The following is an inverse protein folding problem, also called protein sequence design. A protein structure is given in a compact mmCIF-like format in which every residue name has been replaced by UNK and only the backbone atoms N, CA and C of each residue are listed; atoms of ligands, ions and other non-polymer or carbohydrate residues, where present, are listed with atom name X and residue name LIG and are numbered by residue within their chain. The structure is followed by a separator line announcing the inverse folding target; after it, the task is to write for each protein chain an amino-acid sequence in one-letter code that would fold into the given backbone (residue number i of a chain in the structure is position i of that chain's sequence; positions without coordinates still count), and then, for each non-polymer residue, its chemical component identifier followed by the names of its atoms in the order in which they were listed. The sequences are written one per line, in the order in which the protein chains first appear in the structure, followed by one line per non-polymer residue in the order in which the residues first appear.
data_IF_408298178851
#
_entry.id   IF_408298178851
#
_cell.length_a   1.000
_cell.length_b   1.000
_cell.length_c   1.000
_cell.angle_alpha   90.00
_cell.angle_beta   90.00
_cell.angle_gamma   90.00
#
_symmetry.space_group_name_H-M   'P 1'
#
loop_
_entity.id
_entity.type
_entity.pdbx_description
1 polymer ?
#
# COMPACT_ATOMS: atom_id res chain seq x y z
N UNK A 1 7.40 -44.58 -35.84
CA UNK A 1 7.29 -43.91 -35.34
C UNK A 1 7.58 -42.81 -37.13
N UNK A 2 6.61 -41.65 -37.59
CA UNK A 2 7.24 -40.89 -38.60
C UNK A 2 8.25 -40.34 -38.30
N UNK A 3 8.87 -40.21 -39.44
CA UNK A 3 10.53 -38.89 -39.03
C UNK A 3 9.91 -37.83 -39.01
N UNK A 4 10.63 -37.07 -37.96
CA UNK A 4 10.23 -35.80 -37.39
C UNK A 4 10.47 -34.58 -38.95
N UNK A 5 9.76 -33.98 -39.19
CA UNK A 5 9.84 -33.27 -40.19
C UNK A 5 10.60 -31.75 -40.35
N UNK A 6 11.58 -31.30 -40.89
CA UNK A 6 12.14 -30.01 -40.78
C UNK A 6 11.28 -28.97 -40.26
N UNK A 7 10.09 -28.74 -40.94
CA UNK A 7 9.31 -27.65 -40.01
C UNK A 7 9.05 -27.43 -39.06
N UNK A 8 8.90 -29.13 -38.29
CA UNK A 8 8.91 -29.19 -36.93
C UNK A 8 10.12 -28.92 -36.07
N UNK A 9 11.48 -29.11 -36.62
CA UNK A 9 12.64 -29.12 -36.11
C UNK A 9 12.97 -27.86 -35.73
N UNK A 10 12.14 -26.75 -36.98
CA UNK A 10 12.73 -25.40 -36.91
C UNK A 10 12.17 -24.50 -35.65
N UNK A 11 10.35 -25.23 -35.76
CA UNK A 11 9.39 -24.63 -34.29
C UNK A 11 10.00 -25.05 -33.08
N UNK A 12 10.76 -25.96 -32.80
CA UNK A 12 11.09 -26.42 -31.46
C UNK A 12 12.21 -25.69 -31.70
N UNK A 13 13.33 -25.46 -32.61
CA UNK A 13 14.77 -24.78 -32.31
C UNK A 13 13.65 -23.25 -31.94
N UNK A 14 12.85 -22.53 -32.42
CA UNK A 14 12.60 -21.40 -32.36
C UNK A 14 11.87 -21.29 -30.83
N UNK A 15 11.12 -22.52 -30.69
CA UNK A 15 10.32 -22.40 -28.54
C UNK A 15 11.35 -22.75 -27.57
N UNK A 16 12.72 -23.31 -27.91
CA UNK A 16 13.39 -23.74 -27.26
C UNK A 16 14.24 -22.29 -26.95
N UNK A 17 14.60 -21.13 -28.28
CA UNK A 17 15.70 -20.12 -27.15
C UNK A 17 14.50 -19.05 -27.54
N UNK A 18 13.30 -19.13 -27.43
CA UNK A 18 12.37 -18.42 -26.82
C UNK A 18 11.91 -18.34 -25.04
N UNK A 19 12.36 -19.61 -25.30
CA UNK A 19 12.11 -20.57 -23.62
C UNK A 19 13.24 -20.02 -22.68
N UNK A 20 14.46 -20.30 -23.15
CA UNK A 20 15.97 -20.17 -23.06
C UNK A 20 15.99 -18.29 -22.57
N UNK A 21 15.54 -17.65 -23.69
CA UNK A 21 15.37 -16.05 -23.56
C UNK A 21 14.53 -15.85 -22.45
N UNK A 22 13.30 -16.02 -22.17
CA UNK A 22 12.63 -15.51 -20.95
C UNK A 22 13.49 -15.66 -19.68
N UNK A 23 13.61 -17.54 -19.69
CA UNK A 23 14.25 -18.03 -18.23
C UNK A 23 15.54 -17.08 -18.03
N UNK A 24 16.78 -16.93 -18.77
CA UNK A 24 17.63 -15.82 -18.39
C UNK A 24 17.20 -14.54 -18.37
N UNK A 25 16.25 -13.68 -18.68
CA UNK A 25 15.64 -12.73 -18.75
C UNK A 25 14.83 -12.34 -17.40
N UNK A 26 14.28 -13.50 -16.65
CA UNK A 26 13.97 -13.58 -15.35
C UNK A 26 14.75 -13.73 -14.40
N UNK A 27 15.64 -14.19 -14.65
CA UNK A 27 16.80 -14.12 -13.80
C UNK A 27 17.55 -12.79 -13.85
N UNK A 28 17.43 -12.01 -15.03
CA UNK A 28 18.25 -10.56 -14.96
C UNK A 28 17.54 -10.05 -14.26
N UNK A 29 15.71 -10.08 -14.43
CA UNK A 29 15.11 -9.39 -13.84
C UNK A 29 15.28 -9.03 -12.51
N UNK A 30 15.72 -10.32 -11.74
CA UNK A 30 15.51 -10.59 -10.38
C UNK A 30 16.77 -9.69 -9.59
N UNK A 31 17.77 -9.44 -10.31
CA UNK A 31 18.46 -8.76 -9.87
C UNK A 31 18.66 -7.14 -10.21
N UNK A 32 17.90 -6.49 -11.46
CA UNK A 32 17.53 -5.08 -12.08
C UNK A 32 16.27 -4.68 -11.49
N UNK A 33 15.46 -5.57 -11.50
CA UNK A 33 14.05 -4.92 -11.63
C UNK A 33 13.76 -4.30 -10.04
N UNK A 34 12.84 -3.37 -9.71
CA UNK A 34 12.63 -2.53 -8.75
C UNK A 34 11.24 -3.00 -8.55
N UNK A 35 10.47 -4.01 -8.42
CA UNK A 35 9.00 -4.16 -8.62
C UNK A 35 8.98 -4.82 -7.33
N UNK A 36 9.88 -5.03 -6.35
CA UNK A 36 9.15 -5.51 -5.25
C UNK A 36 9.05 -4.41 -3.51
N UNK A 37 8.11 -3.87 -3.23
CA UNK A 37 8.01 -3.08 -2.05
C UNK A 37 8.70 -3.95 -1.32
N UNK A 38 9.75 -3.77 -0.53
CA UNK A 38 9.86 -4.50 0.82
C UNK A 38 8.70 -4.40 1.77
N UNK A 39 8.21 -5.47 1.59
CA UNK A 39 7.00 -5.91 2.69
C UNK A 39 7.61 -6.79 4.12
N UNK A 40 7.30 -6.53 4.76
CA UNK A 40 7.71 -7.12 6.40
C UNK A 40 5.81 -7.36 6.80
N UNK A 41 5.73 -8.85 7.47
CA UNK A 41 4.25 -9.37 7.79
C UNK A 41 5.14 -9.67 8.99
N UNK A 42 4.09 -9.48 10.37
CA UNK A 42 4.23 -9.86 11.47
C UNK A 42 3.30 -10.03 12.17
N UNK A 43 3.15 -10.93 13.34
CA UNK A 43 1.63 -11.50 14.03
C UNK A 43 1.46 -10.38 14.90
N UNK A 44 0.41 -10.10 15.14
CA UNK A 44 0.09 -9.22 16.58
C UNK A 44 -1.59 -9.21 16.62
N UNK A 45 -1.88 -9.09 18.03
CA UNK A 45 -3.08 -9.19 18.01
C UNK A 45 -4.40 -7.75 17.79
N UNK A 46 -5.54 -8.15 17.28
CA UNK A 46 -6.27 -7.18 16.76
C UNK A 46 -6.28 -5.61 17.60
N UNK A 47 -6.60 -6.09 18.65
CA UNK A 47 -7.12 -5.05 20.01
C UNK A 47 -5.18 -4.63 20.32
N UNK A 48 -4.25 -4.93 20.57
CA UNK A 48 -2.71 -4.42 20.48
C UNK A 48 -2.77 -3.67 19.59
N UNK A 49 -3.15 -3.85 18.07
CA UNK A 49 -2.85 -3.13 17.28
C UNK A 49 -3.74 -1.74 17.08
N UNK A 50 -5.18 -1.95 17.34
CA UNK A 50 -5.83 -0.93 17.48
C UNK A 50 -5.62 0.34 18.38
N UNK A 51 -5.08 -0.42 19.94
CA UNK A 51 -4.59 0.38 20.83
C UNK A 51 -3.41 1.77 20.33
N UNK A 52 -2.50 0.43 19.80
CA UNK A 52 -1.19 1.54 19.10
C UNK A 52 -1.50 2.33 18.00
N UNK A 53 -3.04 2.03 17.46
CA UNK A 53 -3.09 2.98 16.34
C UNK A 53 -3.58 4.67 17.42
N UNK A 54 -4.70 4.34 17.81
CA UNK A 54 -5.07 5.15 18.65
C UNK A 54 -4.41 6.11 19.37
N UNK A 55 -3.54 5.63 19.79
CA UNK A 55 -2.13 6.05 20.62
C UNK A 55 -1.72 6.79 19.91
N UNK A 56 -1.38 6.47 18.45
CA UNK A 56 -0.40 7.32 17.45
C UNK A 56 -1.34 8.52 17.21
N UNK A 57 -2.58 8.46 16.57
CA UNK A 57 -3.77 9.44 16.39
C UNK A 57 -3.82 10.33 17.12
N UNK A 58 -3.89 9.86 18.97
CA UNK A 58 -4.05 10.68 19.71
C UNK A 58 -2.50 12.13 20.04
N UNK A 59 -1.30 11.27 19.82
CA UNK A 59 -0.20 11.77 20.03
C UNK A 59 -0.03 12.72 18.68
N UNK A 60 -0.77 12.33 17.63
CA UNK A 60 0.09 13.27 16.09
C UNK A 60 -1.30 14.14 15.56
N UNK A 61 -2.11 14.50 16.26
CA UNK A 61 -3.42 15.19 15.60
C UNK A 61 -2.79 16.34 15.34
N UNK A 62 -3.30 16.54 14.31
CA UNK A 62 -3.20 18.01 13.85
C UNK A 62 -4.95 18.70 13.39
N UNK A 63 -5.99 17.77 12.87
CA UNK A 63 -6.88 18.45 13.14
C UNK A 63 -7.92 17.28 12.39
N UNK A 64 -9.52 17.35 12.42
CA UNK A 64 -10.54 16.26 12.55
C UNK A 64 -11.06 17.15 10.89
N UNK A 65 -11.52 15.79 10.26
CA UNK A 65 -12.53 16.38 9.14
C UNK A 65 -13.54 14.88 9.34
N UNK A 66 -14.64 15.80 8.94
CA UNK A 66 -15.60 14.61 9.10
C UNK A 66 -15.72 13.68 10.20
N UNK A 67 -15.33 14.25 11.29
CA UNK A 67 -15.16 13.06 12.45
C UNK A 67 -13.99 11.73 12.64
N UNK A 68 -12.92 12.42 11.22
CA UNK A 68 -11.74 11.38 11.49
C UNK A 68 -10.46 12.49 12.02
N UNK A 69 -9.60 11.91 12.69
CA UNK A 69 -8.37 12.43 13.25
C UNK A 69 -7.56 12.64 11.89
N UNK A 70 -7.14 13.89 11.51
CA UNK A 70 -5.78 14.42 10.50
C UNK A 70 -4.65 13.84 11.32
N UNK A 71 -3.89 13.00 11.02
CA UNK A 71 -2.52 12.79 11.63
C UNK A 71 -1.08 12.98 11.04
N UNK A 72 -0.49 13.75 11.57
CA UNK A 72 1.19 14.36 11.34
C UNK A 72 1.90 13.87 11.90
N UNK A 73 3.31 12.33 11.86
CA UNK A 73 4.04 11.75 12.77
C UNK A 73 5.15 13.43 12.84
N UNK A 74 4.99 13.85 14.18
CA UNK A 74 6.01 14.58 14.62
C UNK A 74 7.22 14.13 15.00
N UNK A 75 7.68 12.96 15.56
CA UNK A 75 8.94 12.01 15.29
C UNK A 75 8.68 10.98 14.84
N UNK A 76 9.90 10.34 14.23
CA UNK A 76 10.04 9.18 13.58
C UNK A 76 9.65 9.15 12.48
N UNK A 77 9.54 7.88 11.69
CA UNK A 77 9.24 7.32 10.39
C UNK A 77 7.91 6.43 10.17
N UNK A 78 7.65 5.62 11.93
CA UNK A 78 6.62 5.23 11.56
C UNK A 78 5.19 5.17 11.64
N UNK A 79 4.42 5.25 10.89
CA UNK A 79 2.44 5.31 10.56
C UNK A 79 1.63 4.42 10.67
N UNK A 80 0.83 4.68 10.95
CA UNK A 80 0.21 3.42 11.46
C UNK A 80 -1.56 3.81 10.72
N UNK A 81 -2.24 2.78 10.38
CA UNK A 81 -3.70 3.01 9.23
C UNK A 81 -3.79 1.83 9.97
N UNK A 82 -5.09 1.60 9.85
CA UNK A 82 -6.23 0.70 10.13
C UNK A 82 -7.10 0.74 9.26
N UNK A 83 -8.11 -0.48 8.94
CA UNK A 83 -9.08 -1.41 8.01
C UNK A 83 -9.69 -1.86 9.04
N UNK A 84 -10.84 -0.80 9.38
CA UNK A 84 -12.07 -1.34 10.17
C UNK A 84 -13.29 -1.34 9.22
N UNK A 85 -14.49 -1.85 9.49
CA UNK A 85 -15.48 -2.07 8.30
C UNK A 85 -15.99 -0.34 9.20
N UNK A 86 -16.23 0.46 7.93
CA UNK A 86 -15.82 0.58 6.76
C UNK A 86 -14.90 1.53 5.76
N UNK A 87 -14.21 1.63 6.68
CA UNK A 87 -12.74 2.94 6.85
C UNK A 87 -11.72 2.64 7.06
N UNK A 88 -10.80 3.28 6.35
CA UNK A 88 -9.13 3.52 6.81
C UNK A 88 -9.25 4.70 8.08
N UNK A 89 -8.47 4.62 8.95
CA UNK A 89 -8.26 5.03 10.02
C UNK A 89 -6.89 4.65 10.47
N UNK A 90 -6.27 6.43 10.85
CA UNK A 90 -6.81 7.51 10.56
C UNK A 90 -6.68 8.55 9.33
N UNK A 91 -7.06 9.75 8.64
CA UNK A 91 -6.15 10.37 7.56
C UNK A 91 -5.08 10.65 7.99
N UNK A 92 -3.89 10.26 7.25
CA UNK A 92 -2.71 10.31 7.44
C UNK A 92 -2.04 12.19 6.33
N UNK A 93 -1.29 12.68 7.30
CA UNK A 93 -0.86 13.69 6.22
C UNK A 93 0.72 13.49 6.54
N UNK A 94 1.68 13.67 5.48
CA UNK A 94 2.61 13.14 5.29
C UNK A 94 3.48 14.70 4.48
N UNK A 95 4.69 14.20 4.79
CA UNK A 95 5.66 15.51 4.37
C UNK A 95 6.20 14.83 2.14
N UNK A 96 6.68 15.33 1.50
CA UNK A 96 7.24 15.08 0.48
C UNK A 96 8.51 14.96 1.00
N UNK A 97 9.00 13.51 -0.29
CA UNK A 97 10.65 13.56 0.30
C UNK A 97 10.67 12.82 1.44
N UNK A 98 10.46 12.50 2.23
CA UNK A 98 10.60 12.38 4.02
C UNK A 98 9.89 10.55 3.42
N UNK A 99 10.99 9.12 3.88
CA UNK A 99 10.54 7.95 3.97
C UNK A 99 9.61 7.45 5.21
N UNK A 100 8.91 7.17 5.23
CA UNK A 100 8.02 6.38 5.96
C UNK A 100 7.54 5.14 6.58
N UNK A 101 7.57 3.81 7.27
CA UNK A 101 7.34 3.09 7.64
C UNK A 101 6.06 3.08 7.85
N UNK A 102 4.98 2.15 6.94
CA UNK A 102 3.87 2.57 6.97
C UNK A 102 3.24 0.85 7.02
N UNK A 103 2.83 0.81 8.68
CA UNK A 103 2.36 -0.07 9.44
C UNK A 103 0.54 -0.58 9.18
N UNK A 104 -0.01 -1.56 8.57
CA UNK A 104 -0.87 -1.69 8.09
C UNK A 104 -1.84 -2.80 8.62
N UNK A 105 -2.94 -2.94 9.34
CA UNK A 105 -3.67 -4.32 9.85
C UNK A 105 -5.11 -3.89 9.48
N UNK A 106 -6.06 -4.95 10.11
CA UNK A 106 -7.20 -4.78 10.59
C UNK A 106 -8.08 -5.44 11.61
N UNK A 107 -8.63 -5.15 11.84
CA UNK A 107 -9.50 -5.64 13.90
C UNK A 107 -10.06 -6.64 13.42
N UNK A 108 -11.07 -6.31 12.05
CA UNK A 108 -12.38 -6.98 12.12
C UNK A 108 -12.19 -8.23 10.79
N UNK A 109 -12.54 -7.78 9.36
CA UNK A 109 -12.50 -8.79 8.21
C UNK A 109 -11.34 -8.13 7.58
N UNK A 110 -10.50 -9.63 6.18
CA UNK A 110 -9.74 -8.79 5.37
C UNK A 110 -10.23 -7.79 4.27
N UNK A 111 -9.61 -6.90 4.36
CA UNK A 111 -9.37 -5.22 3.37
C UNK A 111 -8.15 -5.42 2.29
N UNK A 112 -8.87 -4.73 1.27
CA UNK A 112 -7.71 -4.80 0.34
C UNK A 112 -7.45 -2.90 0.47
N UNK A 113 -5.82 -2.60 1.01
CA UNK A 113 -5.52 -1.46 0.80
C UNK A 113 -4.86 -0.88 -0.85
N UNK A 114 -5.56 -0.29 -1.54
CA UNK A 114 -5.20 0.07 -2.87
C UNK A 114 -4.73 1.77 -2.49
N UNK A 115 -3.76 2.44 -2.90
CA UNK A 115 -3.43 3.77 -2.73
C UNK A 115 -3.28 4.17 -4.19
N UNK A 116 -4.34 5.37 -4.45
CA UNK A 116 -4.61 5.81 -5.71
C UNK A 116 -3.73 7.19 -6.08
N UNK A 117 -3.31 7.18 -7.13
CA UNK A 117 -2.85 6.84 -8.28
C UNK A 117 -1.88 5.99 -8.28
N UNK A 118 -0.95 5.72 -7.54
CA UNK A 118 -0.14 4.67 -7.05
C UNK A 118 -0.38 2.99 -6.95
N UNK A 119 0.77 2.24 -7.58
CA UNK A 119 0.54 0.87 -8.11
C UNK A 119 0.50 -0.17 -6.81
N UNK A 120 0.15 0.57 -5.17
CA UNK A 120 0.77 0.07 -4.52
C UNK A 120 -0.62 -0.82 -3.80
N UNK A 121 -0.69 -1.89 -3.95
CA UNK A 121 -1.81 -2.43 -3.66
C UNK A 121 -1.84 -4.04 -2.66
N UNK A 122 -2.17 -4.00 -1.26
CA UNK A 122 -1.98 -5.04 -0.60
C UNK A 122 -3.25 -5.73 0.62
N UNK A 123 -3.30 -7.20 0.70
CA UNK A 123 -4.29 -7.39 1.12
C UNK A 123 -3.93 -7.05 2.85
N UNK A 124 -4.82 -6.68 3.57
CA UNK A 124 -4.43 -6.55 5.07
C UNK A 124 -5.45 -7.48 5.72
N UNK A 125 -5.26 -8.17 6.79
CA UNK A 125 -5.85 -9.22 7.16
C UNK A 125 -5.57 -8.79 9.22
N UNK A 126 -6.62 -9.42 9.75
CA UNK A 126 -6.84 -9.39 10.96
C UNK A 126 -5.75 -10.19 11.51
N UNK A 127 -4.99 -9.69 12.63
CA UNK A 127 -4.00 -10.97 13.04
C UNK A 127 -2.39 -10.65 12.43
N UNK A 128 -2.50 -9.70 11.28
CA UNK A 128 -1.02 -9.66 10.67
C UNK A 128 -1.07 -8.22 10.94
N UNK A 129 0.30 -7.63 11.25
CA UNK A 129 0.54 -5.78 10.96
C UNK A 129 1.49 -6.47 10.01
N UNK A 130 1.22 -5.49 8.44
CA UNK A 130 1.88 -5.57 7.04
C UNK A 130 2.79 -4.53 7.24
N UNK A 131 4.23 -4.27 7.18
CA UNK A 131 4.99 -2.92 7.19
C UNK A 131 5.25 -2.85 5.79
N UNK A 132 5.42 -1.73 5.33
CA UNK A 132 5.63 -1.31 4.09
C UNK A 132 6.52 -0.04 3.86
N UNK A 133 7.60 -0.18 3.10
CA UNK A 133 8.59 1.58 3.27
C UNK A 133 8.13 2.64 2.07
N UNK A 134 7.65 3.98 2.02
CA UNK A 134 7.37 4.56 1.58
C UNK A 134 7.28 6.40 1.49
N UNK A 135 7.85 6.67 0.07
CA UNK A 135 8.27 8.20 -0.09
C UNK A 135 8.02 9.08 -0.88
N UNK A 136 6.73 9.68 -0.06
CA UNK A 136 5.87 10.25 -0.89
C UNK A 136 6.62 11.20 -1.83
N UNK A 137 6.26 11.56 -3.06
CA UNK A 137 7.41 12.05 -4.14
C UNK A 137 6.79 13.21 -4.67
N UNK A 138 5.68 13.51 -4.49
CA UNK A 138 4.36 14.33 -5.17
C UNK A 138 2.84 14.98 -3.94
N UNK A 139 2.78 16.36 -4.02
CA UNK A 139 2.44 16.66 -3.24
C UNK A 139 0.89 16.22 -3.87
N UNK A 140 -0.66 16.51 -2.77
CA UNK A 140 -1.53 16.09 -3.39
C UNK A 140 -2.52 15.65 -2.17
N UNK A 141 -3.54 15.48 -2.56
CA UNK A 141 -4.60 14.08 -2.07
C UNK A 141 -4.21 12.97 -2.84
N UNK A 142 -4.45 11.77 -2.01
CA UNK A 142 -4.24 10.56 -2.58
C UNK A 142 -5.15 9.55 -2.23
N UNK A 143 -6.00 9.11 -2.64
CA UNK A 143 -6.96 7.99 -2.23
C UNK A 143 -6.57 6.65 -1.96
N UNK A 144 -7.36 6.46 -0.95
CA UNK A 144 -7.33 4.79 -0.37
C UNK A 144 -8.43 3.92 -0.93
N UNK A 145 -8.61 3.29 -1.42
CA UNK A 145 -9.89 2.52 -1.83
C UNK A 145 -9.50 1.06 -1.29
N UNK A 146 -10.30 0.34 -1.00
CA UNK A 146 -10.91 -0.97 -0.39
C UNK A 146 -11.24 -1.85 -1.49
N UNK A 147 -10.12 -2.78 -1.88
CA UNK A 147 -10.67 -3.13 -3.14
C UNK A 147 -11.01 -5.20 -3.12
N UNK A 148 -10.64 -5.33 -1.60
CA UNK A 148 -11.34 -6.71 -1.43
C UNK A 148 -12.53 -6.40 -0.70
N UNK A 149 -13.55 -7.21 -1.30
CA UNK A 149 -14.90 -7.56 -0.90
C UNK A 149 -14.90 -7.47 0.82
N UNK A 150 -15.31 -7.12 1.54
CA UNK A 150 -15.51 -6.96 3.06
C UNK A 150 -16.53 -6.72 3.60
N UNK A 151 -17.82 -6.92 2.83
CA UNK A 151 -19.34 -6.70 3.63
C UNK A 151 -20.02 -6.04 2.61
N UNK A 152 -21.67 -5.21 3.20
CA UNK A 152 -22.07 -4.38 2.44
C UNK A 152 -21.76 -3.18 2.30
N UNK A 153 -21.04 -2.11 3.11
CA UNK A 153 -20.24 -1.07 2.73
C UNK A 153 -19.31 -1.11 1.97
N UNK A 154 -18.61 -2.11 1.83
CA UNK A 154 -17.38 -2.44 0.89
C UNK A 154 -17.01 -1.29 0.01
N UNK A 155 -18.40 -0.75 -1.13
CA UNK A 155 -18.54 -0.02 -2.16
C UNK A 155 -17.93 1.22 -1.34
N UNK A 156 -18.21 1.64 -0.19
CA UNK A 156 -18.13 2.80 0.55
C UNK A 156 -16.52 3.49 1.36
N UNK A 157 -15.65 2.06 1.54
CA UNK A 157 -14.69 1.99 2.23
C UNK A 157 -13.70 2.60 1.25
N UNK A 158 -13.58 3.64 1.89
CA UNK A 158 -12.45 4.98 1.03
C UNK A 158 -11.97 5.61 2.60
N UNK A 159 -10.56 6.08 2.17
CA UNK A 159 -9.31 6.53 2.77
C UNK A 159 -8.78 7.81 2.18
N UNK A 160 -7.82 8.42 3.03
CA UNK A 160 -7.16 9.33 2.60
C UNK A 160 -5.99 10.08 2.78
N UNK A 161 -4.96 10.25 1.86
CA UNK A 161 -3.40 10.34 2.45
C UNK A 161 -3.59 11.83 2.18
N UNK A 162 -2.92 13.10 2.81
CA UNK A 162 -1.98 14.18 2.57
C UNK A 162 -1.14 14.38 2.22
N UNK A 163 -0.54 14.25 1.55
CA UNK A 163 0.82 14.75 0.76
C UNK A 163 1.65 16.17 1.34
N UNK A 164 1.96 16.70 2.02
CA UNK A 164 2.25 18.40 1.88
C UNK A 164 3.82 18.99 1.85
N UNK A 165 3.83 20.02 1.30
CA UNK A 165 5.23 20.31 1.77
C UNK A 165 6.19 20.44 3.03
N UNK A 166 7.53 19.90 2.89
CA UNK A 166 8.26 19.99 4.03
C UNK A 166 7.98 21.16 5.11
N UNK A 167 7.47 21.32 6.16
CA UNK A 167 8.25 22.16 7.22
C UNK A 167 6.63 22.85 7.01
N UNK A 168 5.65 22.72 6.03
CA UNK A 168 4.25 23.58 6.07
C UNK A 168 3.46 22.77 7.04
N UNK A 169 2.82 23.75 7.97
CA UNK A 169 1.91 23.50 8.62
C UNK A 169 0.81 23.52 8.43
N UNK A 170 0.15 22.47 8.69
CA UNK A 170 -1.31 22.66 7.71
C UNK A 170 -2.29 23.18 7.20
N UNK A 171 -2.34 23.78 6.03
CA UNK A 171 -3.47 25.06 5.74
C UNK A 171 -4.33 23.64 5.23
N UNK A 172 -5.39 24.03 5.16
CA UNK A 172 -6.74 23.20 4.56
C UNK A 172 -6.92 23.20 3.26
N UNK A 173 -6.52 22.08 2.47
CA UNK A 173 -6.95 22.00 1.30
C UNK A 173 -7.76 22.85 0.87
N UNK A 174 -8.06 24.12 -0.62
CA UNK A 174 -9.03 24.43 -0.33
C UNK A 174 -10.03 23.89 -1.31
N UNK A 175 -11.46 23.74 -1.02
CA UNK A 175 -12.79 23.06 -0.83
C UNK A 175 -12.50 23.13 -2.60
N UNK A 176 -11.64 22.40 -3.44
CA UNK A 176 -13.09 22.72 -5.07
C UNK A 176 -13.60 22.63 -5.05
N UNK A 177 -14.66 23.69 -5.57
CA UNK A 177 -15.81 23.21 -6.34
C UNK A 177 -16.39 22.27 -7.17
#
# INVERSE_FOLDING_TARGET
NEPIERVELVWIFIALLWGLFMFFFMIAWHFIGNQNLSSEAYRIDPAVYQERVETFARDNIVREESDVPVVRPREGNDVYLLGRLWQWWPILELERGRSYRFHLSSIDWQHGFSLQPTGINIQVHPGFEHILTLTPTETGEFGIVCNEYCGIGHHTMTGRIYVVEPGRAGTPAAQGR
#
